data_IF_828110632930
#
_entry.id   IF_828110632930
#
_cell.length_a   1.000
_cell.length_b   1.000
_cell.length_c   1.000
_cell.angle_alpha   90.00
_cell.angle_beta   90.00
_cell.angle_gamma   90.00
#
_symmetry.space_group_name_H-M   'P 1'
#
loop_
_entity.id
_entity.type
_entity.pdbx_description
1 polymer ?
#
# COMPACT_ATOMS: atom_id res chain seq x y z
N UNK A 1 -7.31 -10.88 -21.53
CA UNK A 1 -5.73 -10.15 -21.46
C UNK A 1 -6.37 -8.77 -20.63
N UNK A 2 -6.07 -9.16 -19.49
CA UNK A 2 -5.74 -8.17 -17.98
C UNK A 2 -5.00 -7.08 -18.45
N UNK A 3 -5.76 -5.86 -18.65
CA UNK A 3 -5.25 -4.35 -18.88
C UNK A 3 -4.88 -4.45 -17.56
N UNK A 4 -3.85 -4.32 -16.92
CA UNK A 4 -3.12 -3.64 -15.48
C UNK A 4 -3.76 -2.69 -15.69
N UNK A 5 -4.49 -1.65 -15.52
CA UNK A 5 -4.88 -0.35 -14.89
C UNK A 5 -3.36 0.18 -14.65
N UNK A 6 -2.66 0.70 -15.49
CA UNK A 6 -1.54 1.45 -14.96
C UNK A 6 -1.87 2.44 -14.11
N UNK A 7 -2.29 2.94 -12.36
CA UNK A 7 -2.12 3.62 -11.92
C UNK A 7 -1.32 4.09 -11.75
N UNK A 8 -0.68 5.36 -12.41
CA UNK A 8 0.16 6.46 -12.06
C UNK A 8 0.35 7.37 -10.42
N UNK A 9 0.86 6.06 -10.35
CA UNK A 9 1.06 6.83 -8.63
C UNK A 9 1.57 8.19 -8.37
N UNK A 10 1.42 9.21 -8.18
CA UNK A 10 1.79 10.81 -7.62
C UNK A 10 2.40 10.45 -6.18
N UNK A 11 3.44 11.41 -5.70
CA UNK A 11 4.25 11.58 -4.72
C UNK A 11 3.06 11.52 -3.36
N UNK A 12 1.85 12.33 -3.32
CA UNK A 12 0.70 12.42 -2.42
C UNK A 12 0.53 11.25 -2.16
N UNK A 13 0.40 9.99 -3.32
CA UNK A 13 -0.68 8.74 -3.05
C UNK A 13 0.64 8.14 -2.03
N UNK A 14 1.69 8.43 -2.60
CA UNK A 14 2.92 7.32 -1.80
C UNK A 14 3.30 7.95 -0.43
N UNK A 15 3.45 9.16 0.07
CA UNK A 15 2.85 9.93 1.35
C UNK A 15 1.66 8.98 2.35
N UNK A 16 0.44 9.02 1.54
CA UNK A 16 -0.68 8.26 2.18
C UNK A 16 -0.14 6.95 2.17
N UNK A 17 0.08 6.60 1.39
CA UNK A 17 0.28 4.43 1.21
C UNK A 17 1.61 4.33 2.83
N UNK A 18 2.55 5.19 2.93
CA UNK A 18 3.70 5.19 3.60
C UNK A 18 2.99 5.22 4.95
N UNK A 19 1.61 6.41 5.25
CA UNK A 19 1.55 6.92 6.25
C UNK A 19 0.23 5.55 6.73
N UNK A 20 -0.45 5.18 5.91
CA UNK A 20 -1.14 4.28 6.64
C UNK A 20 -0.65 2.82 7.13
N UNK A 21 0.68 2.74 6.32
CA UNK A 21 1.67 1.59 6.37
C UNK A 21 1.99 1.39 7.98
N UNK A 22 1.94 2.66 8.57
CA UNK A 22 3.12 3.26 9.86
C UNK A 22 2.11 2.87 10.61
N UNK A 23 1.17 3.59 10.33
CA UNK A 23 -0.54 3.22 11.19
C UNK A 23 -0.74 1.84 11.44
N UNK A 24 -1.10 1.31 10.29
CA UNK A 24 -1.35 -0.29 10.58
C UNK A 24 0.18 -0.89 11.11
N UNK A 25 1.23 -0.80 11.52
CA UNK A 25 2.57 -1.08 12.13
C UNK A 25 2.01 -0.50 13.74
N UNK A 26 1.48 0.57 13.83
CA UNK A 26 1.52 0.69 15.11
C UNK A 26 0.54 0.09 15.90
N UNK A 27 -0.73 -0.14 15.05
CA UNK A 27 -1.71 -1.05 15.69
C UNK A 27 -1.49 -2.80 15.71
N UNK A 28 -0.65 -2.82 15.38
CA UNK A 28 -0.19 -4.41 15.80
C UNK A 28 -0.82 -5.53 15.28
N UNK A 29 -1.51 -5.05 14.69
CA UNK A 29 -2.37 -6.76 14.47
C UNK A 29 -2.50 -7.18 13.48
N UNK A 30 -1.99 -6.72 12.63
CA UNK A 30 -0.83 -7.66 11.35
C UNK A 30 0.44 -7.46 11.34
N UNK A 31 0.69 -7.11 12.17
CA UNK A 31 2.28 -7.58 12.59
C UNK A 31 2.86 -8.98 12.54
N UNK A 32 4.12 -9.21 11.74
CA UNK A 32 4.75 -10.39 12.40
C UNK A 32 6.38 -9.74 12.88
N UNK A 33 7.52 -11.04 12.53
CA UNK A 33 8.63 -10.49 13.37
C UNK A 33 9.00 -9.90 12.13
N UNK A 34 8.77 -9.87 11.03
CA UNK A 34 9.53 -9.67 9.80
C UNK A 34 8.27 -9.00 9.15
N UNK A 35 7.84 -8.13 9.30
CA UNK A 35 6.56 -7.14 8.34
C UNK A 35 5.23 -7.21 8.53
N UNK A 36 4.58 -7.54 7.91
CA UNK A 36 3.28 -7.68 7.96
C UNK A 36 2.54 -9.17 7.26
N UNK A 37 1.38 -9.40 7.98
CA UNK A 37 0.91 -11.19 7.79
C UNK A 37 -0.52 -11.28 6.97
N UNK A 38 -0.42 -12.20 6.97
CA UNK A 38 -1.73 -12.03 5.48
C UNK A 38 -2.79 -11.08 6.14
N UNK A 39 -3.91 -10.82 4.68
CA UNK A 39 -4.58 -9.54 5.00
C UNK A 39 -3.98 -8.34 4.39
N UNK A 40 -3.46 -7.86 5.21
CA UNK A 40 -2.53 -6.90 5.86
C UNK A 40 -3.17 -5.79 4.26
N UNK A 41 -2.57 -6.09 2.76
CA UNK A 41 -3.02 -5.29 2.10
C UNK A 41 -4.92 -4.82 1.93
N UNK A 42 -5.70 -5.66 2.08
CA UNK A 42 -6.84 -5.53 2.03
C UNK A 42 -7.39 -4.52 3.58
N UNK A 43 -6.81 -4.54 4.50
CA UNK A 43 -6.59 -3.17 5.98
C UNK A 43 -6.38 -2.19 5.50
N UNK A 44 -5.43 -2.26 4.32
CA UNK A 44 -4.20 -1.04 3.47
C UNK A 44 -5.51 -0.08 2.48
N UNK A 45 -6.30 -0.99 1.76
CA UNK A 45 -7.01 -0.96 0.60
C UNK A 45 -8.38 0.26 1.82
N UNK A 46 -8.85 -0.50 2.79
CA UNK A 46 -9.76 0.06 3.40
C UNK A 46 -9.46 1.39 4.17
N UNK A 47 -7.96 1.76 4.72
CA UNK A 47 -7.44 2.70 5.47
C UNK A 47 -6.97 3.91 3.98
N UNK A 48 -6.34 3.67 2.82
CA UNK A 48 -6.36 4.14 2.04
C UNK A 48 -8.21 4.81 1.26
N UNK A 49 -8.71 4.17 1.26
CA UNK A 49 -10.25 4.21 0.45
C UNK A 49 -10.86 5.60 1.54
N UNK A 50 -10.55 5.78 2.95
CA UNK A 50 -10.54 6.93 3.71
C UNK A 50 -10.12 8.03 3.23
N UNK A 51 -8.35 7.93 3.20
CA UNK A 51 -7.60 8.73 2.91
C UNK A 51 -7.81 9.84 1.65
N UNK A 52 -7.91 8.47 0.89
CA UNK A 52 -8.10 8.85 -1.29
C UNK A 52 -9.64 8.35 -1.70
N UNK A 53 -10.75 8.87 -1.05
CA UNK A 53 -11.79 8.08 -1.44
C UNK A 53 -11.96 8.83 -3.35
N UNK A 54 -11.54 9.18 -3.95
CA UNK A 54 -11.87 9.36 -5.15
C UNK A 54 -10.75 8.53 -5.78
N UNK A 55 -9.61 7.88 -5.23
CA UNK A 55 -8.50 7.29 -6.14
C UNK A 55 -8.77 5.57 -5.52
N UNK A 56 -8.99 4.91 -6.59
CA UNK A 56 -9.85 3.66 -6.98
C UNK A 56 -8.85 2.40 -6.69
N UNK A 57 -8.32 2.41 -5.27
CA UNK A 57 -6.78 1.58 -5.22
C UNK A 57 -7.47 0.35 -4.62
N UNK A 58 -6.92 -1.11 -5.78
CA UNK A 58 -6.98 -2.34 -5.06
C UNK A 58 -5.79 -2.85 -4.49
N UNK A 59 -6.06 -3.52 -3.53
CA UNK A 59 -5.29 -4.14 -2.48
C UNK A 59 -4.28 -5.15 -4.07
N UNK A 60 -4.37 -5.81 -4.71
CA UNK A 60 -4.42 -5.99 -5.59
C UNK A 60 -4.88 -5.93 -7.45
N UNK A 61 -4.21 -5.40 -8.45
CA UNK A 61 -2.30 -5.49 -8.28
C UNK A 61 -2.10 -3.74 -7.96
N UNK A 62 -2.96 -2.90 -7.27
CA UNK A 62 -1.96 -1.86 -7.16
C UNK A 62 -1.34 -1.61 -6.09
N UNK A 63 -2.02 -1.85 -4.48
CA UNK A 63 -0.80 -1.58 -3.66
C UNK A 63 -0.45 -2.51 -3.50
N UNK A 64 0.03 -3.90 -4.73
CA UNK A 64 1.29 -4.78 -3.95
C UNK A 64 2.10 -4.62 -5.15
N UNK A 65 2.08 -4.26 -6.34
CA UNK A 65 2.95 -3.63 -7.03
C UNK A 65 3.61 -2.22 -6.88
N UNK A 66 2.87 -1.25 -6.33
CA UNK A 66 3.63 -0.40 -5.45
C UNK A 66 4.83 -0.58 -4.50
N UNK A 67 4.20 -0.69 -3.59
CA UNK A 67 4.80 -1.26 -2.87
C UNK A 67 6.42 -2.30 -2.67
N UNK A 68 5.77 -3.23 -3.38
CA UNK A 68 7.65 -4.05 -4.22
C UNK A 68 7.94 -3.18 -4.83
N UNK A 69 7.84 -1.70 -5.58
CA UNK A 69 8.72 -0.44 -6.44
C UNK A 69 8.99 0.11 -5.25
N UNK A 70 8.31 0.63 -4.27
CA UNK A 70 8.73 1.74 -3.06
C UNK A 70 10.37 0.63 -1.85
N UNK A 71 9.55 -0.67 -1.60
CA UNK A 71 11.11 -1.56 -1.32
C UNK A 71 11.83 -1.46 -1.77
N UNK A 72 11.97 -1.63 -3.54
CA UNK A 72 13.33 -1.15 -4.03
C UNK A 72 14.28 -0.36 -4.40
N UNK A 73 13.24 0.83 -4.29
CA UNK A 73 13.82 1.75 -4.67
C UNK A 73 14.31 2.56 -3.57
N UNK A 74 13.85 2.27 -2.04
CA UNK A 74 14.63 2.34 -0.83
C UNK A 74 15.88 1.45 -0.84
N UNK A 75 15.77 0.43 -0.66
CA UNK A 75 17.15 -0.88 -0.81
C UNK A 75 18.05 -0.18 -2.14
N UNK A 76 18.04 0.65 -2.69
CA UNK A 76 19.27 1.11 -3.72
C UNK A 76 19.71 2.60 -3.27
N UNK A 77 19.25 3.23 -2.21
CA UNK A 77 20.14 4.28 -1.42
C UNK A 77 21.17 3.77 -0.32
#
# INVERSE_FOLDING_TARGET
>A
MELANQMTWVPKEDVALVACMVDLYNVGTYNTNTGFKAGYLNELERMLEKVLPHVMLKAKPNLESRIKTLKRDWATV
#
